data_IF_406909270022
#
_entry.id   IF_406909270022
#
_cell.length_a   1.000
_cell.length_b   1.000
_cell.length_c   1.000
_cell.angle_alpha   90.00
_cell.angle_beta   90.00
_cell.angle_gamma   90.00
#
_symmetry.space_group_name_H-M   'P 1'
#
loop_
_entity.id
_entity.type
_entity.pdbx_description
1 polymer ?
#
# COMPACT_ATOMS: atom_id res chain seq x y z
N UNK A 1 -8.69 -17.53 -16.38
CA UNK A 1 -9.73 -17.48 -16.02
C UNK A 1 -9.63 -19.14 -15.18
N UNK A 2 -9.02 -19.79 -14.85
CA UNK A 2 -8.85 -21.05 -14.52
C UNK A 2 -9.33 -21.85 -12.92
N UNK A 3 -9.67 -20.41 -12.06
CA UNK A 3 -9.88 -21.13 -10.79
C UNK A 3 -11.14 -20.08 -10.58
N UNK A 4 -12.28 -19.36 -11.20
CA UNK A 4 -12.69 -19.50 -10.75
C UNK A 4 -12.90 -17.79 -9.64
N UNK A 5 -11.70 -17.29 -9.92
CA UNK A 5 -11.44 -15.84 -9.51
C UNK A 5 -11.81 -14.67 -10.26
N UNK A 6 -12.04 -13.36 -9.84
CA UNK A 6 -12.34 -12.45 -10.73
C UNK A 6 -10.86 -11.84 -11.00
N UNK A 7 -10.99 -10.85 -12.12
CA UNK A 7 -10.19 -9.99 -12.61
C UNK A 7 -9.71 -8.85 -11.86
N UNK A 8 -8.17 -8.80 -11.69
CA UNK A 8 -7.50 -7.92 -10.84
C UNK A 8 -8.14 -6.43 -10.64
N UNK A 9 -9.17 -6.49 -11.68
CA UNK A 9 -9.29 -4.63 -12.08
C UNK A 9 -10.31 -4.17 -11.13
N UNK A 10 -11.26 -5.67 -10.78
CA UNK A 10 -12.69 -5.30 -10.34
C UNK A 10 -12.16 -4.82 -8.60
N UNK A 11 -10.93 -5.49 -8.18
CA UNK A 11 -10.59 -5.03 -6.95
C UNK A 11 -9.89 -3.81 -7.04
N UNK A 12 -10.22 -2.62 -6.04
CA UNK A 12 -9.51 -1.37 -5.76
C UNK A 12 -9.71 -0.58 -6.36
N UNK A 13 -11.15 -0.42 -7.22
CA UNK A 13 -11.62 0.81 -7.88
C UNK A 13 -11.87 2.05 -7.06
N UNK A 14 -12.24 2.36 -6.03
CA UNK A 14 -12.09 3.78 -5.23
C UNK A 14 -10.74 3.78 -4.97
N UNK A 15 -10.06 2.96 -4.59
CA UNK A 15 -8.40 3.62 -4.45
C UNK A 15 -7.83 3.69 -5.58
N UNK A 16 -7.84 3.31 -6.55
CA UNK A 16 -7.04 3.84 -7.95
C UNK A 16 -7.71 4.98 -8.11
N UNK A 17 -8.72 5.42 -8.32
CA UNK A 17 -9.71 6.21 -8.87
C UNK A 17 -9.03 7.40 -7.71
N UNK A 18 -9.16 7.44 -6.49
CA UNK A 18 -8.74 8.55 -5.55
C UNK A 18 -7.31 8.88 -5.73
N UNK A 19 -6.23 7.60 -6.10
CA UNK A 19 -5.07 7.58 -6.20
C UNK A 19 -4.11 8.59 -6.58
N UNK A 20 -4.27 9.22 -7.73
CA UNK A 20 -3.47 10.40 -8.29
C UNK A 20 -4.04 11.84 -6.97
N UNK A 21 -5.15 11.74 -6.99
CA UNK A 21 -5.73 13.11 -6.04
C UNK A 21 -4.94 12.73 -4.55
N UNK A 22 -4.54 12.04 -4.37
CA UNK A 22 -4.11 11.27 -3.19
C UNK A 22 -2.50 11.66 -3.30
N UNK A 23 -2.01 11.34 -4.19
CA UNK A 23 -0.58 11.69 -4.36
C UNK A 23 -0.19 13.07 -4.47
N UNK A 24 -1.16 14.03 -4.82
CA UNK A 24 -1.07 15.00 -5.54
C UNK A 24 -1.20 15.95 -4.05
N UNK A 25 -1.88 15.48 -3.35
CA UNK A 25 -1.91 16.31 -2.36
C UNK A 25 -0.82 15.45 -1.10
N UNK A 26 -0.40 14.54 -1.09
CA UNK A 26 0.54 14.25 -0.56
C UNK A 26 1.68 14.90 -0.56
N UNK A 27 1.77 15.25 -1.93
CA UNK A 27 3.24 16.15 -2.58
C UNK A 27 3.09 17.61 -1.88
N UNK A 28 2.08 18.09 -2.14
CA UNK A 28 1.44 19.54 -1.68
C UNK A 28 1.54 19.41 -0.21
N UNK A 29 0.95 18.40 0.74
CA UNK A 29 1.67 18.59 1.79
C UNK A 29 2.99 18.33 2.26
N UNK A 30 3.84 17.47 1.77
CA UNK A 30 5.47 17.78 2.17
C UNK A 30 5.61 18.89 1.64
N UNK A 31 5.56 19.62 0.51
CA UNK A 31 5.72 21.21 0.37
C UNK A 31 5.59 22.27 1.21
N UNK A 32 4.28 22.16 1.77
CA UNK A 32 3.75 22.76 3.34
C UNK A 32 4.60 22.53 4.45
N UNK A 33 4.77 21.53 4.59
CA UNK A 33 6.25 20.74 5.78
C UNK A 33 7.27 21.41 5.75
N UNK A 34 7.77 22.01 4.08
CA UNK A 34 9.31 22.35 4.12
C UNK A 34 8.80 24.17 4.24
N UNK A 35 8.02 24.40 3.78
CA UNK A 35 7.72 25.81 4.05
C UNK A 35 7.55 26.62 5.35
N UNK A 36 6.67 25.67 5.86
CA UNK A 36 5.80 26.23 7.35
C UNK A 36 6.56 25.91 8.14
N UNK A 37 7.09 26.22 9.10
CA UNK A 37 7.51 25.35 10.87
C UNK A 37 5.81 25.30 11.66
N UNK A 38 5.39 24.46 11.44
CA UNK A 38 3.92 23.83 12.20
C UNK A 38 4.48 22.66 13.26
N UNK A 39 3.70 22.43 14.00
CA UNK A 39 3.47 21.54 15.04
C UNK A 39 2.37 20.51 13.63
N UNK A 40 1.47 20.88 13.33
CA UNK A 40 0.42 20.28 12.86
C UNK A 40 0.96 20.01 11.66
N UNK A 41 1.51 20.25 10.81
CA UNK A 41 2.29 20.04 9.20
C UNK A 41 3.46 18.97 10.03
N UNK A 42 4.37 19.33 10.87
CA UNK A 42 4.87 17.86 11.43
C UNK A 42 4.44 16.49 11.60
N UNK A 43 2.80 16.28 11.94
CA UNK A 43 2.24 15.15 11.94
C UNK A 43 1.95 14.48 10.67
N UNK A 44 1.91 15.66 9.74
CA UNK A 44 1.61 15.03 8.05
C UNK A 44 2.51 14.29 7.47
N UNK A 45 3.92 14.27 8.34
CA UNK A 45 5.43 13.22 7.86
C UNK A 45 4.59 11.84 8.20
N UNK A 46 3.96 11.96 9.37
CA UNK A 46 3.27 10.32 9.49
C UNK A 46 2.73 9.50 8.52
N UNK A 47 1.67 10.18 7.71
CA UNK A 47 1.00 9.65 6.43
C UNK A 47 1.91 9.24 5.49
N UNK A 48 3.04 9.61 4.93
CA UNK A 48 4.19 8.80 4.15
C UNK A 48 4.81 7.77 4.90
N UNK A 49 5.14 7.54 6.10
CA UNK A 49 5.47 6.59 6.77
C UNK A 49 4.88 5.51 7.47
N UNK A 50 3.72 5.80 7.34
CA UNK A 50 2.84 5.03 7.53
C UNK A 50 2.30 3.79 5.95
N UNK A 51 2.88 4.20 4.80
CA UNK A 51 2.21 4.13 3.71
C UNK A 51 2.96 2.33 3.17
N UNK A 52 4.11 2.00 3.53
CA UNK A 52 4.32 0.46 3.40
C UNK A 52 3.16 -0.34 3.86
N UNK A 53 2.87 -0.25 5.37
CA UNK A 53 2.44 -1.27 6.15
C UNK A 53 0.75 -1.03 5.32
N UNK A 54 0.22 0.32 5.47
CA UNK A 54 -1.32 0.02 4.38
C UNK A 54 -0.78 -0.26 3.19
N UNK A 55 -0.29 0.10 2.11
CA UNK A 55 0.11 -0.88 0.88
C UNK A 55 0.10 -2.66 1.25
N UNK A 56 0.58 -2.92 2.20
CA UNK A 56 0.52 -4.40 2.78
C UNK A 56 -0.75 -4.62 2.89
N UNK A 57 -1.53 -3.70 4.18
CA UNK A 57 -2.62 -4.41 4.25
C UNK A 57 -3.67 -4.31 3.14
N UNK A 58 -3.77 -3.23 2.50
CA UNK A 58 -4.75 -3.34 1.31
C UNK A 58 -4.27 -4.45 0.19
N UNK A 59 -3.09 -4.39 -0.19
CA UNK A 59 -2.93 -5.47 -1.27
C UNK A 59 -3.27 -7.42 -0.55
N UNK A 60 -2.84 -7.20 0.95
CA UNK A 60 -3.60 -8.62 1.48
C UNK A 60 -5.05 -9.20 1.72
N UNK A 61 -5.66 -7.63 1.92
CA UNK A 61 -7.27 -7.80 1.84
C UNK A 61 -7.72 -7.83 0.44
N UNK A 62 -7.32 -7.43 -0.24
CA UNK A 62 -7.71 -7.71 -2.10
C UNK A 62 -7.20 -9.25 -2.68
N UNK A 63 -6.37 -9.78 -2.31
CA UNK A 63 -6.06 -10.77 -2.50
C UNK A 63 -6.58 -11.99 -1.80
N UNK A 64 -7.05 -11.83 -0.32
CA UNK A 64 -7.96 -12.50 0.65
C UNK A 64 -8.87 -12.39 -0.02
N UNK A 65 -9.69 -11.62 -0.86
CA UNK A 65 -11.21 -11.39 -1.21
C UNK A 65 -11.16 -11.72 -2.78
N UNK A 66 -10.06 -12.00 -3.42
CA UNK A 66 -10.16 -12.79 -4.63
C UNK A 66 -10.28 -14.19 -4.51
N UNK A 67 -9.32 -14.79 -3.28
CA UNK A 67 -9.41 -16.13 -3.18
C UNK A 67 -10.02 -16.70 -2.18
N UNK A 68 -11.42 -15.46 -1.75
CA UNK A 68 -12.65 -16.53 -0.87
C UNK A 68 -13.93 -16.02 -2.14
N UNK A 69 -13.65 -15.18 -2.65
CA UNK A 69 -14.69 -15.08 -3.60
C UNK A 69 -14.52 -15.47 -4.92
N UNK A 70 -14.41 -17.25 -5.06
CA UNK A 70 -14.34 -17.85 -6.28
C UNK A 70 -15.48 -18.11 -6.71
N UNK A 71 -16.00 -18.31 -8.05
CA UNK A 71 -17.02 -18.41 -8.74
C UNK A 71 -16.93 -19.91 -9.53
N UNK A 72 -18.28 -20.32 -9.69
CA UNK A 72 -18.14 -21.66 -10.14
C UNK A 72 -18.60 -21.70 -11.72
N UNK A 73 -18.01 -20.91 -12.43
CA UNK A 73 -17.78 -21.03 -13.42
C UNK A 73 -16.21 -21.10 -14.09
N UNK A 74 -15.25 -21.39 -13.10
CA UNK A 74 -13.89 -21.69 -13.41
C UNK A 74 -13.72 -23.18 -13.71
N UNK A 75 -12.66 -23.70 -14.49
CA UNK A 75 -12.35 -25.04 -15.25
C UNK A 75 -12.30 -25.49 -13.78
N UNK A 76 -11.63 -25.11 -12.81
CA UNK A 76 -11.00 -25.74 -11.78
C UNK A 76 -11.67 -25.38 -10.44
N UNK A 77 -12.48 -26.39 -9.58
CA UNK A 77 -13.18 -26.36 -8.45
C UNK A 77 -12.27 -26.21 -7.54
N UNK A 78 -11.80 -25.54 -6.74
CA UNK A 78 -11.15 -25.27 -5.83
C UNK A 78 -11.51 -24.85 -4.39
N UNK A 79 -11.43 -24.87 -3.34
CA UNK A 79 -11.54 -24.22 -1.98
C UNK A 79 -10.99 -23.01 -1.68
N UNK A 80 -12.16 -21.69 -1.43
CA UNK A 80 -11.16 -20.61 -0.71
C UNK A 80 -9.81 -21.03 -0.05
N UNK A 81 -9.07 -19.84 -0.99
CA UNK A 81 -7.51 -19.86 -0.30
C UNK A 81 -7.05 -18.42 0.21
N UNK A 82 -5.86 -18.44 0.77
CA UNK A 82 -5.54 -17.43 0.63
C UNK A 82 -4.10 -17.16 -0.12
N UNK A 83 -4.42 -16.56 -1.33
CA UNK A 83 -2.79 -16.06 -2.10
C UNK A 83 -1.75 -15.53 -0.91
N UNK A 84 -0.79 -16.09 -1.50
CA UNK A 84 -0.01 -15.38 -1.07
C UNK A 84 0.81 -14.09 -1.28
N UNK A 85 1.34 -13.53 0.19
CA UNK A 85 1.28 -12.30 0.17
C UNK A 85 2.92 -11.71 -1.18
N UNK A 86 3.76 -12.35 -0.33
CA UNK A 86 5.30 -12.55 -0.90
C UNK A 86 6.15 -13.91 -1.19
N UNK A 87 6.31 -13.84 -1.93
CA UNK A 87 7.15 -15.02 -2.33
C UNK A 87 6.36 -15.78 -4.07
N UNK A 88 7.06 -17.19 -3.79
CA UNK A 88 6.05 -18.42 -4.48
C UNK A 88 5.06 -19.30 -3.61
N UNK A 89 3.75 -19.10 -4.29
CA UNK A 89 2.40 -19.71 -3.97
C UNK A 89 2.16 -20.68 -4.99
N UNK A 90 1.46 -21.55 -4.98
CA UNK A 90 1.31 -23.17 -5.38
C UNK A 90 -0.26 -22.95 -5.30
N UNK A 91 -0.94 -23.06 -6.52
CA UNK A 91 -2.41 -22.93 -6.47
C UNK A 91 -3.00 -23.94 -7.80
N UNK A 92 -3.31 -25.08 -6.98
CA UNK A 92 -3.26 -26.51 -8.32
C UNK A 92 -2.41 -26.59 -9.24
N UNK A 93 -2.27 -26.71 -10.28
CA UNK A 93 -0.74 -27.32 -11.02
C UNK A 93 -0.15 -25.47 -11.64
N UNK A 94 -0.43 -24.45 -10.89
CA UNK A 94 0.22 -23.70 -11.23
C UNK A 94 0.88 -22.94 -9.72
N UNK A 95 2.03 -21.93 -10.59
CA UNK A 95 2.70 -21.30 -9.35
C UNK A 95 2.56 -20.20 -9.66
N UNK A 96 2.38 -19.25 -8.85
CA UNK A 96 2.33 -17.62 -8.46
C UNK A 96 3.37 -16.88 -8.04
N UNK A 97 3.76 -16.29 -8.76
CA UNK A 97 5.00 -15.40 -7.86
C UNK A 97 4.77 -13.87 -7.92
N UNK A 98 4.92 -13.88 -6.37
CA UNK A 98 4.64 -12.13 -5.75
C UNK A 98 5.81 -11.55 -5.00
N UNK A 99 6.38 -10.76 -6.07
CA UNK A 99 7.49 -10.02 -5.44
C UNK A 99 7.33 -8.41 -5.33
N UNK A 100 7.82 -7.64 -4.43
CA UNK A 100 7.97 -6.35 -4.61
C UNK A 100 9.21 -5.61 -5.40
N UNK A 101 8.11 -5.08 -6.25
CA UNK A 101 8.94 -4.26 -7.52
C UNK A 101 9.81 -2.71 -7.16
N UNK A 102 9.94 -1.81 -7.48
CA UNK A 102 10.43 -0.81 -7.58
C UNK A 102 9.65 0.27 -6.60
N UNK A 103 8.33 0.23 -7.33
CA UNK A 103 7.27 0.86 -6.66
C UNK A 103 7.14 0.43 -5.00
N UNK A 104 7.25 -0.27 -4.63
CA UNK A 104 7.27 -0.43 -3.16
C UNK A 104 8.45 -0.44 -2.25
N UNK A 105 9.33 -0.10 -2.65
CA UNK A 105 10.87 -0.19 -1.93
C UNK A 105 10.77 1.22 -2.69
N UNK A 106 10.62 2.25 -3.29
CA UNK A 106 10.42 3.55 -3.35
C UNK A 106 9.66 4.18 -2.24
N UNK A 107 8.56 3.59 -1.82
CA UNK A 107 7.05 4.17 -0.70
C UNK A 107 7.99 3.82 0.60
N UNK A 108 8.96 2.51 0.41
CA UNK A 108 9.42 2.10 2.21
C UNK A 108 10.38 3.17 2.30
N UNK A 109 11.65 3.64 0.98
CA UNK A 109 12.45 4.95 1.17
C UNK A 109 11.67 6.12 1.69
N UNK A 110 10.64 6.46 0.86
CA UNK A 110 10.03 8.18 1.33
C UNK A 110 9.50 7.88 2.83
N UNK A 111 9.02 6.68 3.06
CA UNK A 111 8.57 6.27 4.66
C UNK A 111 9.36 6.19 5.36
N UNK A 112 10.71 5.72 5.53
CA UNK A 112 11.74 6.09 6.46
C UNK A 112 12.43 7.67 6.30
N UNK A 113 12.28 8.08 5.00
CA UNK A 113 12.93 9.25 5.09
C UNK A 113 12.00 10.28 5.74
N UNK A 114 10.72 10.34 5.84
CA UNK A 114 9.67 11.07 6.43
C UNK A 114 9.65 10.76 7.75
N UNK A 115 9.98 9.54 8.12
CA UNK A 115 9.74 9.27 9.71
C UNK A 115 10.96 9.91 10.16
N UNK A 116 12.11 9.83 9.64
CA UNK A 116 13.43 10.85 10.51
C UNK A 116 13.11 12.46 9.76
N UNK A 117 12.53 12.80 9.14
CA UNK A 117 11.82 14.51 8.61
C UNK A 117 11.18 14.43 9.99
N UNK A 118 10.25 13.73 10.37
CA UNK A 118 9.34 14.23 11.83
C UNK A 118 9.77 14.42 13.12
N UNK A 119 11.14 13.51 13.38
CA UNK A 119 11.67 12.84 14.21
C UNK A 119 12.51 14.29 14.52
N UNK A 120 13.07 15.05 13.00
CA UNK A 120 14.27 16.11 12.97
C UNK A 120 13.18 17.42 13.48
N UNK A 121 12.25 17.85 12.81
CA UNK A 121 11.49 18.80 12.87
C UNK A 121 10.74 19.19 14.06
N UNK A 122 10.71 17.55 15.23
CA UNK A 122 10.06 17.64 16.48
C UNK A 122 11.26 17.93 16.96
N UNK A 123 12.25 17.68 16.98
CA UNK A 123 13.72 18.12 18.25
C UNK A 123 13.88 19.61 17.43
N UNK A 124 14.11 20.02 15.98
CA UNK A 124 14.28 21.70 16.06
C UNK A 124 12.89 22.45 17.02
N UNK A 125 11.84 22.01 16.78
CA UNK A 125 11.14 22.78 17.47
C UNK A 125 10.97 23.02 19.02
N UNK A 126 11.61 21.67 19.42
CA UNK A 126 11.47 21.90 21.63
C UNK A 126 13.03 22.42 21.35
N UNK A 127 14.10 22.10 21.13
CA UNK A 127 14.94 23.52 21.55
C UNK A 127 14.62 25.04 21.22
N UNK A 128 13.33 25.46 20.01
CA UNK A 128 13.76 26.82 20.01
C UNK A 128 12.08 27.46 20.76
N UNK A 129 11.47 26.48 21.56
CA UNK A 129 11.30 26.63 22.76
C UNK A 129 11.22 27.13 24.10
#
# INVERSE_FOLDING_TARGET
HYVGMDPMWIGGTIEREIGIYALLALSLGMIFFMVYKSRLLNYLMLIPASLPVLFIADYSYWLYWFGHNLHDWGAFKIKPFMPTVFGDGKIAQFVTHSYPTIGFYMIVAISLLSLLAFFAQQKAMNETK
#
